data_IF_756147997865
#
_entry.id   IF_756147997865
#
_cell.length_a   1.000
_cell.length_b   1.000
_cell.length_c   1.000
_cell.angle_alpha   90.00
_cell.angle_beta   90.00
_cell.angle_gamma   90.00
#
_symmetry.space_group_name_H-M   'P 1'
#
loop_
_entity.id
_entity.type
_entity.pdbx_description
1 polymer ?
#
# COMPACT_ATOMS: atom_id res chain seq x y z
N UNK A 1 7.06 -16.50 15.60
CA UNK A 1 7.00 -15.71 13.89
C UNK A 1 6.65 -14.70 14.34
N UNK A 2 7.01 -13.48 13.09
CA UNK A 2 6.29 -12.43 13.85
C UNK A 2 5.51 -12.23 12.96
N UNK A 3 3.88 -11.27 13.75
CA UNK A 3 2.74 -11.60 12.77
C UNK A 3 2.75 -10.30 11.86
N UNK A 4 1.95 -11.00 10.85
CA UNK A 4 1.74 -9.61 9.40
C UNK A 4 0.62 -8.65 10.15
N UNK A 5 1.28 -7.19 9.72
CA UNK A 5 0.20 -6.13 10.47
C UNK A 5 -1.07 -5.94 9.54
N UNK A 6 -1.03 -6.62 8.14
CA UNK A 6 -1.97 -6.60 7.27
C UNK A 6 -3.28 -7.59 7.38
N UNK A 7 -2.71 -8.92 8.28
CA UNK A 7 -3.77 -10.04 8.08
C UNK A 7 -3.39 -10.65 8.91
N UNK A 8 -2.52 -10.29 10.13
CA UNK A 8 -2.74 -11.14 11.15
C UNK A 8 -1.98 -12.87 10.98
N UNK A 9 -1.76 -12.93 10.44
CA UNK A 9 -0.89 -14.34 9.72
C UNK A 9 0.36 -14.48 10.50
N UNK A 10 0.88 -15.80 11.21
CA UNK A 10 2.36 -15.69 11.24
C UNK A 10 2.97 -15.71 10.11
N UNK A 11 4.46 -15.09 9.68
CA UNK A 11 5.05 -14.84 8.80
C UNK A 11 6.60 -15.57 9.31
N UNK A 12 7.12 -16.30 7.94
CA UNK A 12 8.12 -16.50 8.49
C UNK A 12 9.25 -15.60 7.62
N UNK A 13 10.25 -15.30 8.22
CA UNK A 13 10.92 -13.96 8.15
C UNK A 13 11.72 -14.06 6.35
N UNK A 14 11.74 -14.95 5.69
CA UNK A 14 12.13 -15.08 4.26
C UNK A 14 10.73 -15.14 3.70
N UNK A 15 9.58 -14.30 4.56
CA UNK A 15 7.90 -14.19 3.37
C UNK A 15 7.94 -12.78 3.95
N UNK A 16 8.59 -11.98 4.52
CA UNK A 16 8.59 -10.55 4.84
C UNK A 16 8.89 -9.73 4.17
N UNK A 17 8.68 -8.57 3.54
CA UNK A 17 8.81 -7.85 2.49
C UNK A 17 8.96 -6.19 2.77
N UNK A 18 8.31 -5.86 4.28
CA UNK A 18 8.61 -5.17 4.92
C UNK A 18 8.99 -4.95 6.22
N UNK A 19 9.75 -4.39 6.92
CA UNK A 19 9.90 -4.41 8.49
C UNK A 19 10.39 -2.85 8.70
N UNK A 20 8.95 -2.12 9.62
CA UNK A 20 9.21 -0.77 10.36
C UNK A 20 9.44 -1.01 11.56
N UNK A 21 10.53 -0.58 12.35
CA UNK A 21 10.05 -1.45 14.02
C UNK A 21 9.19 -2.60 14.30
N UNK A 22 7.75 -2.07 15.23
CA UNK A 22 7.32 -3.82 15.32
C UNK A 22 6.11 -3.67 14.49
N UNK A 23 6.57 -2.89 13.11
CA UNK A 23 5.16 -3.77 12.23
C UNK A 23 6.04 -4.38 10.96
N UNK A 24 5.61 -5.47 10.78
CA UNK A 24 5.98 -6.85 9.53
C UNK A 24 4.82 -6.85 8.81
N UNK A 25 5.00 -6.93 7.52
CA UNK A 25 4.24 -7.20 6.59
C UNK A 25 5.31 -8.35 6.03
N UNK A 26 3.87 -8.97 5.44
CA UNK A 26 4.35 -10.26 4.58
C UNK A 26 4.53 -10.28 2.85
N UNK A 27 5.27 -10.52 1.79
CA UNK A 27 4.93 -10.07 0.45
C UNK A 27 3.56 -9.78 0.04
N UNK A 28 3.03 -10.91 0.43
CA UNK A 28 1.08 -10.69 -0.56
C UNK A 28 0.66 -9.23 0.02
N UNK A 29 0.71 -8.97 1.19
CA UNK A 29 0.30 -7.87 1.72
C UNK A 29 1.04 -6.45 1.83
N UNK A 30 2.47 -6.64 1.37
CA UNK A 30 3.17 -5.52 1.18
C UNK A 30 2.68 -4.57 0.08
N UNK A 31 1.96 -5.41 -1.10
CA UNK A 31 1.95 -4.19 -2.16
C UNK A 31 0.47 -3.02 -1.74
N UNK A 32 -0.72 -3.97 -0.70
CA UNK A 32 -1.35 -3.03 -0.45
C UNK A 32 -1.20 -2.20 0.61
N UNK A 33 -0.14 -2.60 1.73
CA UNK A 33 0.12 -1.71 2.47
C UNK A 33 1.16 -0.60 1.96
N UNK A 34 2.08 -0.64 1.25
CA UNK A 34 2.79 0.54 0.76
C UNK A 34 1.80 1.34 -0.08
N UNK A 35 0.71 1.13 -0.90
CA UNK A 35 -0.26 2.25 -1.47
C UNK A 35 -0.35 2.52 -0.67
N UNK A 36 -1.43 2.16 0.64
CA UNK A 36 -2.16 2.47 1.72
C UNK A 36 -1.14 3.50 2.68
N UNK A 37 0.09 3.28 2.92
CA UNK A 37 0.82 3.84 4.24
C UNK A 37 1.73 4.51 3.94
N UNK A 38 2.37 4.64 2.82
CA UNK A 38 4.48 4.64 2.30
C UNK A 38 3.71 5.56 1.25
N UNK A 39 3.45 5.33 0.06
CA UNK A 39 3.28 5.62 -1.09
C UNK A 39 2.82 7.29 -1.22
N UNK A 40 3.62 8.35 -1.54
CA UNK A 40 2.96 9.61 -1.11
C UNK A 40 2.70 9.95 -2.52
N UNK A 41 2.60 9.72 -3.58
CA UNK A 41 2.22 9.93 -4.98
C UNK A 41 0.47 9.46 -4.52
N UNK A 42 -0.18 8.89 -3.92
CA UNK A 42 -1.82 8.35 -3.67
C UNK A 42 -1.91 9.25 -3.20
N UNK A 43 -1.02 10.14 -1.99
CA UNK A 43 -1.74 10.92 -1.13
C UNK A 43 -2.21 12.19 -1.81
N UNK A 44 -0.90 12.76 -2.96
CA UNK A 44 -1.15 13.89 -3.83
C UNK A 44 -2.69 13.79 -5.14
N UNK A 45 -2.58 12.15 -5.10
CA UNK A 45 -3.51 11.81 -6.33
C UNK A 45 -5.46 11.84 -5.42
N UNK A 46 -5.41 11.93 -4.51
CA UNK A 46 -6.46 12.15 -3.25
C UNK A 46 -6.72 13.62 -3.39
N UNK A 47 -5.59 14.29 -3.13
CA UNK A 47 -5.97 15.82 -3.25
C UNK A 47 -6.16 16.52 -4.37
N UNK A 48 -6.30 15.45 -5.47
CA UNK A 48 -5.99 16.14 -6.71
C UNK A 48 -5.05 16.67 -7.63
N UNK A 49 -4.07 16.93 -7.16
CA UNK A 49 -2.40 17.29 -7.78
C UNK A 49 -2.07 16.51 -8.67
N UNK A 50 -2.28 17.06 -9.48
CA UNK A 50 -1.78 16.21 -11.05
C UNK A 50 0.00 16.12 -11.36
N UNK A 51 0.56 15.42 -11.60
CA UNK A 51 0.25 14.78 -13.03
C UNK A 51 -0.67 13.70 -12.71
N UNK A 52 -1.88 12.65 -13.39
CA UNK A 52 -2.68 12.05 -13.56
C UNK A 52 -2.03 10.69 -13.36
N UNK A 53 -1.20 10.22 -14.10
CA UNK A 53 -0.31 9.11 -14.46
C UNK A 53 0.41 8.97 -13.15
N UNK A 54 0.99 7.59 -12.54
CA UNK A 54 1.60 7.31 -11.73
C UNK A 54 2.84 6.69 -12.46
N UNK A 55 4.02 7.47 -12.90
CA UNK A 55 4.96 7.22 -13.71
C UNK A 55 5.87 6.00 -12.95
N UNK A 56 5.64 6.08 -11.43
CA UNK A 56 6.68 5.38 -10.40
C UNK A 56 6.16 4.24 -9.11
N UNK A 57 5.29 3.96 -9.98
CA UNK A 57 4.44 2.94 -8.62
C UNK A 57 4.42 1.90 -9.53
N UNK A 58 5.47 0.99 -8.86
CA UNK A 58 5.48 -0.76 -9.38
C UNK A 58 4.33 -1.55 -8.96
N UNK A 59 3.02 -0.92 -8.29
CA UNK A 59 1.85 -1.57 -7.93
C UNK A 59 0.70 -0.35 -8.69
N UNK A 60 0.97 0.31 -9.87
CA UNK A 60 0.13 0.85 -10.33
C UNK A 60 -1.33 1.13 -10.67
N UNK A 61 -1.33 -0.31 -10.81
CA UNK A 61 -3.19 -0.85 -10.85
C UNK A 61 -3.53 -1.30 -10.15
N UNK A 62 -3.16 -1.07 -8.72
CA UNK A 62 -3.89 -1.43 -7.38
C UNK A 62 -3.79 -0.06 -6.54
N UNK A 63 -2.86 0.47 -7.45
CA UNK A 63 -3.07 2.20 -6.79
C UNK A 63 -3.89 3.10 -7.34
N UNK A 64 -4.72 3.21 -8.85
CA UNK A 64 -5.33 3.17 -9.50
C UNK A 64 -6.75 3.04 -8.75
N UNK A 65 -6.79 1.57 -8.39
CA UNK A 65 -8.16 0.76 -7.87
C UNK A 65 -8.29 1.34 -6.62
N UNK A 66 -7.04 1.65 -5.57
CA UNK A 66 -7.12 2.32 -4.24
C UNK A 66 -7.90 3.77 -4.52
N UNK A 67 -7.55 4.32 -5.10
CA UNK A 67 -7.89 6.14 -5.06
C UNK A 67 -8.93 6.57 -6.28
N UNK A 68 -9.63 5.21 -6.60
CA UNK A 68 -10.69 5.19 -7.36
C UNK A 68 -11.83 4.79 -6.35
N UNK A 69 -11.71 4.19 -5.55
CA UNK A 69 -12.28 3.69 -4.41
C UNK A 69 -12.79 4.76 -3.00
N UNK A 70 -11.60 5.09 -2.92
CA UNK A 70 -11.89 6.05 -1.62
C UNK A 70 -11.84 7.67 -2.43
N UNK A 71 -11.60 7.38 -3.08
CA UNK A 71 -12.67 9.10 -4.12
C UNK A 71 -14.38 9.00 -4.28
N UNK A 72 -14.59 8.11 -4.46
CA UNK A 72 -16.01 7.61 -4.67
C UNK A 72 -16.49 7.41 -3.00
N UNK A 73 -16.08 7.33 -2.18
CA UNK A 73 -16.19 6.92 -0.56
C UNK A 73 -16.24 8.17 -0.14
N UNK A 74 -16.10 9.20 -0.40
CA UNK A 74 -15.43 10.45 -0.16
C UNK A 74 -17.10 11.67 -0.83
N UNK A 75 -17.57 11.33 -1.56
CA UNK A 75 -18.64 11.44 -2.52
C UNK A 75 -20.00 11.12 -1.70
#
# INVERSE_FOLDING_TARGET
MPLCAVCSKEVNFKNISYINENTFVCKECFSQYYIKNVCKVVERRLRGESPLACSFCAYKKQCDVYVSKTLKSLS
#
